data_IF_628855665876
#
_entry.id   IF_628855665876
#
_cell.length_a   1.000
_cell.length_b   1.000
_cell.length_c   1.000
_cell.angle_alpha   90.00
_cell.angle_beta   90.00
_cell.angle_gamma   90.00
#
_symmetry.space_group_name_H-M   'P 1'
#
loop_
_entity.id
_entity.type
_entity.pdbx_description
1 polymer ?
#
# COMPACT_ATOMS: atom_id res chain seq x y z
N UNK A 1 -11.95 15.36 0.28
CA UNK A 1 -12.72 15.63 1.73
C UNK A 1 -12.93 14.74 2.26
N UNK A 2 -12.60 14.62 3.84
CA UNK A 2 -12.74 13.58 4.95
C UNK A 2 -13.87 12.97 5.03
N UNK A 3 -15.11 13.24 4.90
CA UNK A 3 -16.10 12.54 4.23
C UNK A 3 -16.27 11.36 2.97
N UNK A 4 -15.63 11.83 2.02
CA UNK A 4 -15.23 10.92 1.06
C UNK A 4 -14.61 9.79 1.39
N UNK A 5 -13.35 9.88 2.57
CA UNK A 5 -12.45 8.66 2.88
C UNK A 5 -13.40 7.76 4.32
N UNK A 6 -14.29 8.50 4.57
CA UNK A 6 -15.06 8.48 6.40
C UNK A 6 -16.33 8.62 5.88
N UNK A 7 -17.24 7.57 5.14
CA UNK A 7 -18.46 7.57 5.10
C UNK A 7 -19.01 8.15 6.54
N UNK A 8 -20.26 8.91 6.57
CA UNK A 8 -20.44 9.12 7.79
C UNK A 8 -21.01 8.19 8.86
N UNK A 9 -21.90 7.34 7.56
CA UNK A 9 -22.11 5.82 7.82
C UNK A 9 -21.69 4.60 8.57
N UNK A 10 -20.58 4.75 8.47
CA UNK A 10 -19.60 3.90 9.10
C UNK A 10 -18.84 4.47 10.69
N UNK A 11 -19.60 5.28 11.28
CA UNK A 11 -19.35 5.62 12.28
C UNK A 11 -20.74 5.53 13.47
N UNK A 12 -20.81 5.20 14.56
CA UNK A 12 -21.85 5.08 15.17
C UNK A 12 -22.00 6.70 15.66
N UNK A 13 -23.55 6.96 15.73
CA UNK A 13 -23.78 8.35 16.19
C UNK A 13 -23.86 8.75 17.48
N UNK A 14 -23.87 7.41 18.16
CA UNK A 14 -23.39 7.92 20.02
C UNK A 14 -21.80 7.98 19.70
N UNK A 15 -20.74 7.34 19.38
CA UNK A 15 -19.81 7.84 19.33
C UNK A 15 -19.41 9.11 18.85
N UNK A 16 -19.95 9.81 17.76
CA UNK A 16 -19.88 11.01 17.45
C UNK A 16 -19.77 11.77 18.32
N UNK A 17 -21.33 11.82 18.78
CA UNK A 17 -22.50 12.13 20.11
C UNK A 17 -21.25 12.58 21.35
N UNK A 18 -20.68 11.69 21.61
CA UNK A 18 -19.54 11.34 22.99
C UNK A 18 -18.27 12.32 22.61
N UNK A 19 -17.85 12.30 21.25
CA UNK A 19 -16.47 13.53 20.64
C UNK A 19 -16.88 14.80 20.88
N UNK A 20 -18.05 15.07 20.18
CA UNK A 20 -18.37 15.73 20.51
C UNK A 20 -19.10 16.71 21.57
N UNK A 21 -19.34 16.03 22.16
CA UNK A 21 -19.37 16.80 24.04
C UNK A 21 -18.40 16.84 24.51
N UNK A 22 -17.18 15.94 24.16
CA UNK A 22 -15.71 16.29 24.63
C UNK A 22 -14.88 17.41 24.24
N UNK A 23 -14.96 17.47 22.62
CA UNK A 23 -14.68 18.90 22.40
C UNK A 23 -14.74 20.17 22.83
N UNK A 24 -16.34 20.22 23.03
CA UNK A 24 -16.92 21.12 23.39
C UNK A 24 -16.91 21.16 25.22
N UNK A 25 -16.15 20.29 26.05
CA UNK A 25 -16.54 20.22 27.05
C UNK A 25 -18.04 20.36 27.54
N UNK A 26 -18.93 20.09 27.31
CA UNK A 26 -19.76 19.92 27.13
C UNK A 26 -20.93 18.20 27.88
N UNK A 27 -21.86 18.65 28.60
CA UNK A 27 -22.70 17.00 28.89
C UNK A 27 -23.30 16.65 27.50
N UNK A 28 -23.43 15.43 26.87
CA UNK A 28 -23.84 14.72 25.86
C UNK A 28 -25.29 15.05 26.22
N UNK A 29 -26.23 14.70 27.05
CA UNK A 29 -27.37 15.30 26.81
C UNK A 29 -27.72 16.38 25.94
N UNK A 30 -26.92 17.25 26.33
CA UNK A 30 -27.30 19.12 25.77
C UNK A 30 -26.84 18.80 24.18
N UNK A 31 -26.49 17.80 23.40
CA UNK A 31 -26.32 17.65 22.33
C UNK A 31 -28.00 17.28 21.80
N UNK A 32 -28.57 17.77 20.66
CA UNK A 32 -30.06 17.18 20.50
C UNK A 32 -29.92 16.26 19.23
N UNK A 33 -29.29 17.39 18.05
CA UNK A 33 -28.99 16.75 16.98
C UNK A 33 -27.80 17.30 16.54
N UNK A 34 -27.15 16.38 15.50
CA UNK A 34 -26.03 16.82 14.52
C UNK A 34 -26.10 16.73 12.88
N UNK A 35 -25.25 17.31 11.92
CA UNK A 35 -25.45 16.55 10.89
C UNK A 35 -24.22 16.67 10.32
N UNK A 36 -24.23 16.34 9.15
CA UNK A 36 -22.31 16.33 8.57
C UNK A 36 -22.51 16.72 7.26
N UNK A 37 -21.83 18.11 7.22
CA UNK A 37 -21.48 18.93 6.23
C UNK A 37 -20.20 18.38 5.58
N UNK A 38 -20.29 19.32 4.45
CA UNK A 38 -19.10 18.56 3.42
C UNK A 38 -16.93 18.84 4.17
N UNK A 39 -17.45 19.46 4.76
CA UNK A 39 -16.27 20.18 5.54
C UNK A 39 -16.26 20.26 7.46
N UNK A 40 -17.35 20.25 7.83
CA UNK A 40 -17.49 20.26 9.31
C UNK A 40 -18.98 19.33 9.43
N UNK A 41 -18.92 19.47 11.19
CA UNK A 41 -19.97 18.82 11.06
C UNK A 41 -21.02 19.93 11.82
N UNK A 42 -22.28 20.40 11.83
CA UNK A 42 -23.01 21.19 12.14
C UNK A 42 -23.41 20.38 13.68
N UNK A 43 -23.67 21.00 14.92
CA UNK A 43 -24.56 19.96 16.05
C UNK A 43 -25.44 21.57 16.67
N UNK A 44 -26.35 20.90 16.78
CA UNK A 44 -28.18 21.67 17.74
C UNK A 44 -27.21 21.55 19.39
N UNK A 45 -27.07 22.57 20.19
CA UNK A 45 -26.92 22.33 21.18
C UNK A 45 -27.93 23.09 22.02
N UNK A 46 -28.54 22.48 22.84
CA UNK A 46 -29.72 23.47 24.18
C UNK A 46 -28.33 24.07 24.80
N UNK A 47 -29.28 25.28 24.99
CA UNK A 47 -29.10 26.53 25.44
C UNK A 47 -27.77 27.30 24.96
N UNK A 48 -27.02 26.97 23.89
CA UNK A 48 -26.38 27.35 23.15
C UNK A 48 -26.71 27.49 21.66
N UNK A 49 -27.59 27.07 20.91
CA UNK A 49 -27.77 27.24 19.88
C UNK A 49 -26.91 25.82 18.62
N UNK A 50 -26.76 26.21 17.18
CA UNK A 50 -26.08 25.83 16.45
C UNK A 50 -24.46 26.09 16.35
N UNK A 51 -23.88 24.97 16.54
CA UNK A 51 -22.17 25.18 16.19
C UNK A 51 -21.82 24.29 15.30
N UNK A 52 -20.67 25.17 14.70
CA UNK A 52 -20.05 24.56 13.62
C UNK A 52 -18.24 23.73 14.30
N UNK A 53 -18.72 22.11 14.02
CA UNK A 53 -17.26 21.72 14.70
C UNK A 53 -16.31 21.58 13.60
N UNK A 54 -15.17 21.09 13.84
CA UNK A 54 -14.33 20.28 12.94
C UNK A 54 -14.37 18.68 12.37
N UNK A 55 -14.17 18.20 11.58
CA UNK A 55 -13.67 16.60 12.14
C UNK A 55 -12.79 16.86 12.75
N UNK A 56 -11.65 17.91 12.39
CA UNK A 56 -10.04 17.35 12.85
C UNK A 56 -10.09 17.05 14.43
N UNK A 57 -11.27 17.71 15.45
CA UNK A 57 -11.15 18.02 16.47
C UNK A 57 -11.93 16.58 17.26
N UNK A 58 -12.52 15.51 16.13
CA UNK A 58 -13.07 14.73 16.49
C UNK A 58 -11.75 13.27 16.19
N UNK A 59 -11.61 12.57 17.11
CA UNK A 59 -10.24 11.33 16.78
C UNK A 59 -10.73 10.21 16.31
N UNK A 60 -11.90 9.74 15.86
CA UNK A 60 -12.66 9.02 15.42
C UNK A 60 -12.37 9.05 13.70
N UNK A 61 -12.21 10.68 13.51
CA UNK A 61 -12.13 10.70 11.94
C UNK A 61 -10.99 11.00 11.90
N UNK A 62 -9.59 11.13 12.63
CA UNK A 62 -8.56 11.59 12.73
C UNK A 62 -7.75 9.88 12.60
N UNK A 63 -8.25 9.20 13.41
CA UNK A 63 -7.86 7.77 13.08
C UNK A 63 -7.86 7.18 11.63
N UNK A 64 -9.56 7.29 11.54
CA UNK A 64 -9.50 6.51 10.20
C UNK A 64 -8.51 7.56 9.21
N UNK A 65 -8.33 8.93 9.21
CA UNK A 65 -7.27 9.46 8.07
C UNK A 65 -5.87 8.62 8.11
N UNK A 66 -5.21 8.52 9.81
CA UNK A 66 -4.63 7.76 9.16
C UNK A 66 -4.28 6.39 9.20
N UNK A 67 -5.62 5.84 9.50
CA UNK A 67 -6.15 4.32 8.33
C UNK A 67 -5.84 4.62 6.87
N UNK A 68 -6.40 5.63 6.13
CA UNK A 68 -6.56 5.94 4.83
C UNK A 68 -5.05 6.26 4.22
N UNK A 69 -4.23 7.05 5.00
CA UNK A 69 -2.99 6.74 4.26
C UNK A 69 -2.29 5.99 4.76
N UNK A 70 -2.32 5.10 6.42
CA UNK A 70 -1.21 3.76 5.98
C UNK A 70 -1.80 3.02 5.15
N UNK A 71 -3.17 2.67 4.65
CA UNK A 71 -3.50 2.00 3.85
C UNK A 71 -3.11 1.90 1.86
N UNK A 72 -2.42 2.97 1.90
CA UNK A 72 -2.50 3.52 0.72
C UNK A 72 -1.11 2.22 0.13
N UNK A 73 -1.30 2.10 -0.83
CA UNK A 73 -0.65 1.04 -2.06
C UNK A 73 0.18 1.01 -2.91
N UNK A 74 0.05 2.26 -3.62
CA UNK A 74 0.62 3.11 -4.55
C UNK A 74 1.30 4.86 -3.97
N UNK A 75 2.37 5.21 -4.56
CA UNK A 75 2.41 6.64 -4.40
C UNK A 75 1.47 7.75 -5.12
N UNK A 76 0.38 7.23 -5.94
CA UNK A 76 -0.60 8.07 -6.43
C UNK A 76 -1.91 8.14 -5.91
N UNK A 77 -2.08 6.38 -5.11
CA UNK A 77 -2.88 7.30 -4.50
C UNK A 77 -2.55 7.99 -3.31
N UNK A 78 -1.50 8.22 -2.07
CA UNK A 78 -0.86 8.55 -0.87
C UNK A 78 -1.01 10.61 -1.95
N UNK A 79 -0.42 10.23 -3.06
CA UNK A 79 -0.65 11.86 -3.51
C UNK A 79 -2.01 12.21 -3.95
N UNK A 80 -3.61 11.51 -4.05
CA UNK A 80 -4.40 11.95 -4.19
C UNK A 80 -5.42 12.19 -2.60
N UNK A 81 -4.75 10.85 -2.08
CA UNK A 81 -5.06 11.30 -0.42
C UNK A 81 -4.43 12.63 0.13
N UNK A 82 -3.40 13.27 -0.10
CA UNK A 82 -2.38 14.47 -0.07
C UNK A 82 -3.26 15.64 -0.09
N UNK A 83 -3.60 15.33 -1.65
CA UNK A 83 -4.35 16.62 -2.44
C UNK A 83 -6.09 16.99 -1.13
N UNK A 84 -6.59 15.72 -0.86
CA UNK A 84 -7.91 15.67 -0.01
C UNK A 84 -7.52 16.89 1.42
N UNK A 85 -6.39 16.27 1.58
CA UNK A 85 -6.04 16.86 2.85
C UNK A 85 -5.74 18.76 2.87
N UNK A 86 -5.10 18.42 1.84
CA UNK A 86 -4.59 20.24 1.73
C UNK A 86 -5.70 20.43 1.19
N UNK A 87 -6.84 20.17 0.14
CA UNK A 87 -8.18 21.26 0.33
C UNK A 87 -8.53 21.74 1.23
N UNK A 88 -8.99 20.48 2.20
CA UNK A 88 -9.25 20.85 3.61
C UNK A 88 -8.72 21.81 4.64
N UNK A 89 -7.15 21.77 4.42
CA UNK A 89 -6.38 23.11 5.21
C UNK A 89 -6.66 24.41 4.85
N UNK A 90 -6.74 24.33 3.11
CA UNK A 90 -7.09 25.94 2.28
C UNK A 90 -8.24 26.33 2.57
N UNK A 91 -9.50 25.60 2.84
CA UNK A 91 -10.64 26.51 3.19
C UNK A 91 -11.02 26.93 4.50
N UNK A 92 -10.52 26.56 4.94
CA UNK A 92 -10.44 27.35 6.45
C UNK A 92 -9.95 28.67 6.93
N UNK A 93 -10.37 29.48 7.08
CA UNK A 93 -9.85 30.74 7.23
C UNK A 93 -8.91 30.67 8.70
N UNK A 94 -7.99 31.13 8.74
CA UNK A 94 -6.50 31.56 9.63
C UNK A 94 -7.07 31.55 10.90
N UNK A 95 -8.50 31.89 11.35
CA UNK A 95 -9.16 32.10 12.71
C UNK A 95 -8.86 30.71 13.64
N UNK A 96 -9.26 30.01 12.78
CA UNK A 96 -9.41 28.45 13.11
C UNK A 96 -7.78 27.67 13.52
N UNK A 97 -7.08 27.93 13.79
CA UNK A 97 -5.48 27.60 13.87
C UNK A 97 -4.81 28.35 15.33
N UNK A 98 -5.03 29.21 15.62
CA UNK A 98 -4.96 29.24 16.99
C UNK A 98 -5.42 29.25 18.51
N UNK A 99 -6.56 28.85 18.17
CA UNK A 99 -7.39 28.40 19.24
C UNK A 99 -6.99 26.49 19.82
N UNK A 100 -7.27 26.19 19.17
CA UNK A 100 -6.62 24.45 18.98
C UNK A 100 -5.27 23.60 19.05
N UNK A 101 -4.56 23.70 19.98
CA UNK A 101 -3.14 22.87 20.36
C UNK A 101 -3.68 21.30 19.87
N UNK A 102 -4.59 20.71 20.01
CA UNK A 102 -4.29 19.72 19.65
C UNK A 102 -4.92 19.54 18.28
N UNK A 103 -5.50 20.29 17.46
CA UNK A 103 -5.53 20.30 15.61
C UNK A 103 -4.09 20.11 15.25
N UNK A 104 -3.18 21.05 16.01
CA UNK A 104 -1.91 21.36 15.17
C UNK A 104 -1.21 19.72 15.69
N UNK A 105 -1.37 19.29 16.72
CA UNK A 105 -0.61 18.42 16.85
C UNK A 105 -1.23 16.96 16.18
N UNK A 106 -2.28 17.11 15.53
CA UNK A 106 -2.58 16.10 14.93
C UNK A 106 -2.35 16.22 13.72
N UNK A 107 -2.56 17.06 13.03
CA UNK A 107 -1.86 17.95 11.66
C UNK A 107 -0.35 17.12 11.64
N UNK A 108 0.50 17.61 12.63
CA UNK A 108 1.90 17.03 12.41
C UNK A 108 1.82 15.76 12.43
N UNK A 109 1.15 15.29 13.10
CA UNK A 109 1.11 13.36 13.48
C UNK A 109 0.67 13.18 12.17
N UNK A 110 -0.32 13.84 11.61
CA UNK A 110 -0.83 12.83 9.89
C UNK A 110 0.17 13.10 8.71
N UNK A 111 1.15 14.80 8.71
CA UNK A 111 1.67 14.63 7.76
C UNK A 111 3.19 14.02 8.16
N UNK A 112 3.42 13.32 9.31
CA UNK A 112 4.55 12.62 9.48
C UNK A 112 3.93 11.36 9.26
N UNK A 113 3.16 10.64 9.44
CA UNK A 113 2.43 9.70 8.95
C UNK A 113 2.87 9.40 7.51
N UNK A 114 2.21 10.58 6.93
CA UNK A 114 2.22 10.46 4.61
C UNK A 114 3.60 10.34 4.41
N UNK A 115 4.74 11.45 5.34
CA UNK A 115 5.51 11.48 5.08
C UNK A 115 6.25 10.13 4.94
N UNK A 116 6.78 8.95 5.98
CA UNK A 116 6.78 7.84 6.34
C UNK A 116 6.44 6.99 5.47
N UNK A 117 5.40 7.47 5.07
CA UNK A 117 4.74 6.80 4.09
C UNK A 117 4.94 6.76 2.63
N UNK A 118 4.98 7.54 2.30
CA UNK A 118 5.63 8.19 0.95
C UNK A 118 6.85 7.71 0.80
N UNK A 119 8.12 7.94 1.86
CA UNK A 119 9.05 7.07 1.23
C UNK A 119 9.30 5.55 1.70
N UNK A 120 8.61 4.98 2.16
CA UNK A 120 8.16 3.22 1.89
C UNK A 120 7.93 3.48 1.11
N UNK A 121 6.88 3.46 0.35
CA UNK A 121 6.45 3.27 -1.28
C UNK A 121 7.63 3.90 -2.12
N UNK A 122 8.08 4.71 -2.32
CA UNK A 122 9.10 5.15 -2.64
C UNK A 122 10.04 4.39 -3.24
N UNK A 123 10.75 3.74 -1.71
CA UNK A 123 11.65 2.41 -1.77
C UNK A 123 11.19 0.87 -2.41
N UNK A 124 10.25 1.11 -2.30
CA UNK A 124 9.07 0.30 -2.71
C UNK A 124 9.14 -0.30 -4.14
N UNK A 125 8.91 0.81 -4.66
CA UNK A 125 8.81 1.21 -6.14
C UNK A 125 10.47 0.61 -6.88
N UNK A 126 11.30 1.52 -6.44
CA UNK A 126 12.66 1.12 -6.17
C UNK A 126 13.66 0.16 -6.51
N UNK A 127 13.04 -0.15 -5.14
CA UNK A 127 14.14 -1.71 -4.93
C UNK A 127 13.29 -3.28 -4.92
N UNK A 128 11.85 -3.15 -4.55
CA UNK A 128 11.48 -4.02 -4.14
C UNK A 128 10.71 -4.81 -5.87
N UNK A 129 9.92 -3.70 -6.43
CA UNK A 129 9.08 -4.04 -7.26
C UNK A 129 10.37 -4.63 -8.76
N UNK A 130 11.17 -3.89 -8.98
CA UNK A 130 11.86 -4.75 -10.03
C UNK A 130 12.66 -5.97 -9.60
N UNK A 131 12.95 -5.97 -8.39
CA UNK A 131 13.88 -7.49 -7.78
C UNK A 131 12.66 -8.68 -8.01
N UNK A 132 10.98 -8.40 -7.24
CA UNK A 132 10.27 -9.02 -7.78
C UNK A 132 10.32 -9.62 -9.42
N UNK A 133 10.10 -8.35 -10.30
CA UNK A 133 9.75 -8.78 -11.58
C UNK A 133 10.76 -9.29 -12.07
N UNK A 134 12.17 -9.13 -11.58
CA UNK A 134 13.22 -10.05 -11.92
C UNK A 134 13.50 -11.35 -11.68
N UNK A 135 13.04 -11.61 -10.53
CA UNK A 135 12.94 -13.43 -9.89
C UNK A 135 11.90 -13.84 -10.86
N UNK A 136 10.61 -12.93 -11.47
CA UNK A 136 9.55 -13.84 -12.40
C UNK A 136 10.21 -14.21 -13.54
N UNK A 137 11.01 -13.00 -13.82
CA UNK A 137 11.20 -13.37 -15.19
C UNK A 137 12.30 -14.37 -15.20
N UNK A 138 13.25 -14.43 -14.24
CA UNK A 138 14.30 -15.87 -14.44
C UNK A 138 13.27 -17.06 -14.02
N UNK A 139 12.53 -16.81 -13.12
CA UNK A 139 11.39 -18.35 -12.82
C UNK A 139 10.62 -18.61 -14.55
N UNK A 140 9.93 -17.50 -15.34
CA UNK A 140 9.66 -18.40 -16.23
C UNK A 140 10.70 -18.72 -17.49
N UNK A 141 12.22 -18.18 -17.77
CA UNK A 141 13.01 -18.71 -18.15
C UNK A 141 13.68 -19.86 -17.78
N UNK A 142 13.77 -20.70 -16.30
CA UNK A 142 13.94 -21.56 -15.96
C UNK A 142 13.04 -22.56 -17.22
N UNK A 143 11.28 -22.48 -16.41
CA UNK A 143 10.49 -23.23 -16.96
C UNK A 143 10.54 -23.46 -18.37
N UNK A 144 10.94 -22.09 -19.25
CA UNK A 144 10.93 -22.31 -20.67
C UNK A 144 12.01 -23.20 -20.74
N UNK A 145 12.94 -23.16 -20.52
CA UNK A 145 14.33 -24.19 -20.71
C UNK A 145 14.04 -25.91 -19.93
N UNK A 146 13.53 -25.86 -18.64
CA UNK A 146 13.20 -26.79 -18.83
C UNK A 146 12.32 -27.65 -19.80
N UNK A 147 11.43 -27.05 -20.06
CA UNK A 147 10.42 -27.24 -21.53
C UNK A 147 11.68 -27.94 -22.69
N UNK A 148 12.34 -27.15 -23.02
CA UNK A 148 13.38 -27.23 -24.24
C UNK A 148 14.20 -28.76 -23.72
N UNK A 149 15.23 -28.37 -22.40
CA UNK A 149 15.26 -29.56 -22.25
C UNK A 149 14.57 -31.05 -22.08
N UNK A 150 13.62 -30.88 -21.84
CA UNK A 150 12.76 -32.15 -21.36
C UNK A 150 12.64 -32.19 -23.17
N UNK A 151 12.66 -31.71 -23.80
CA UNK A 151 12.16 -31.88 -25.68
C UNK A 151 13.16 -32.55 -26.47
N UNK A 152 14.71 -32.58 -25.66
CA UNK A 152 15.77 -33.32 -25.96
C UNK A 152 16.10 -34.60 -26.26
N UNK A 153 16.20 -35.40 -27.45
CA UNK A 153 16.27 -36.95 -27.43
C UNK A 153 17.07 -37.47 -27.63
N UNK A 154 18.33 -36.46 -27.78
CA UNK A 154 19.95 -36.75 -28.05
C UNK A 154 20.82 -36.17 -26.85
N UNK A 155 21.96 -36.56 -26.72
CA UNK A 155 22.98 -35.48 -26.02
C UNK A 155 23.48 -34.78 -27.02
N UNK A 156 23.50 -35.07 -28.40
CA UNK A 156 23.94 -34.04 -29.57
C UNK A 156 22.95 -32.69 -29.24
N UNK A 157 21.20 -32.69 -29.12
CA UNK A 157 20.79 -31.77 -28.92
C UNK A 157 20.84 -30.79 -27.62
N UNK A 158 21.31 -31.85 -26.46
CA UNK A 158 21.82 -31.08 -25.65
C UNK A 158 23.22 -29.92 -25.38
N UNK A 159 24.00 -30.57 -26.01
CA UNK A 159 25.17 -30.11 -26.18
C UNK A 159 24.83 -28.34 -26.84
N UNK A 160 24.34 -28.57 -28.17
CA UNK A 160 24.18 -27.60 -28.33
C UNK A 160 23.17 -25.84 -27.44
N UNK A 161 22.39 -27.04 -26.43
CA UNK A 161 21.67 -25.97 -25.43
C UNK A 161 22.53 -25.24 -24.59
N UNK A 162 23.75 -25.98 -24.31
CA UNK A 162 24.41 -26.00 -23.06
C UNK A 162 25.22 -24.61 -22.81
N UNK A 163 25.61 -24.24 -24.40
CA UNK A 163 25.71 -22.05 -25.07
C UNK A 163 25.14 -21.36 -24.20
N UNK A 164 23.65 -21.76 -24.82
CA UNK A 164 22.58 -20.89 -24.95
C UNK A 164 22.19 -20.76 -23.30
N UNK A 165 22.04 -22.12 -22.26
CA UNK A 165 22.00 -21.76 -20.97
C UNK A 165 23.05 -20.58 -20.29
N UNK A 166 24.11 -21.09 -20.59
CA UNK A 166 25.21 -19.85 -20.29
C UNK A 166 25.07 -18.65 -20.57
N UNK A 167 24.66 -18.65 -21.80
CA UNK A 167 24.55 -17.04 -22.32
C UNK A 167 23.70 -16.38 -21.53
N UNK A 168 22.68 -16.74 -22.10
CA UNK A 168 21.05 -16.32 -21.61
C UNK A 168 20.91 -16.04 -20.06
N UNK A 169 21.52 -17.34 -19.25
CA UNK A 169 21.75 -17.30 -17.88
C UNK A 169 22.56 -16.50 -16.81
N UNK A 170 23.60 -15.65 -18.09
CA UNK A 170 24.27 -14.18 -17.61
C UNK A 170 23.00 -13.26 -16.64
N UNK A 171 22.23 -13.45 -17.47
CA UNK A 171 21.03 -12.33 -16.92
C UNK A 171 20.65 -12.45 -15.85
N UNK A 172 20.89 -13.84 -14.95
CA UNK A 172 20.07 -14.08 -13.88
C UNK A 172 21.29 -14.34 -12.78
N UNK A 173 22.51 -14.61 -13.22
CA UNK A 173 23.54 -14.57 -12.05
C UNK A 173 23.85 -13.97 -10.85
N UNK A 174 22.67 -13.07 -10.55
CA UNK A 174 22.19 -12.67 -9.10
C UNK A 174 21.09 -13.39 -8.20
N UNK A 175 20.52 -14.84 -9.03
CA UNK A 175 19.61 -15.52 -8.99
C UNK A 175 20.03 -16.70 -8.88
N UNK A 176 21.44 -17.56 -8.53
CA UNK A 176 21.94 -18.62 -8.31
C UNK A 176 21.18 -19.71 -7.76
N UNK A 177 20.02 -20.11 -7.38
CA UNK A 177 19.25 -21.07 -6.99
C UNK A 177 18.32 -21.59 -8.34
N UNK A 178 18.05 -20.21 -9.21
CA UNK A 178 17.62 -20.32 -10.44
C UNK A 178 18.72 -21.10 -11.60
N UNK A 179 19.89 -20.66 -11.92
CA UNK A 179 21.11 -21.29 -12.47
C UNK A 179 21.11 -22.69 -11.92
N UNK A 180 21.19 -23.29 -10.75
CA UNK A 180 21.47 -24.56 -9.98
C UNK A 180 20.52 -25.52 -10.50
N UNK A 181 18.85 -24.74 -10.68
CA UNK A 181 18.03 -25.50 -11.21
C UNK A 181 18.07 -25.75 -12.72
N UNK A 182 17.98 -25.34 -13.53
CA UNK A 182 18.11 -25.38 -14.92
C UNK A 182 19.55 -26.76 -15.18
N UNK A 183 20.84 -26.42 -14.54
CA UNK A 183 21.74 -27.08 -14.66
C UNK A 183 21.89 -28.17 -14.24
N UNK A 184 20.94 -28.61 -13.21
CA UNK A 184 20.47 -29.99 -12.46
C UNK A 184 19.50 -30.44 -13.46
N UNK A 185 18.48 -30.15 -14.24
CA UNK A 185 17.82 -30.28 -15.00
C UNK A 185 18.03 -30.65 -16.41
N UNK A 186 19.71 -30.33 -16.76
CA UNK A 186 19.81 -30.57 -18.07
C UNK A 186 21.23 -31.69 -17.36
N UNK A 187 21.38 -32.03 -15.86
CA UNK A 187 22.47 -33.09 -15.99
C UNK A 187 21.27 -34.39 -16.01
N UNK A 188 20.46 -34.31 -15.30
CA UNK A 188 19.67 -35.02 -14.93
C UNK A 188 19.02 -35.55 -16.79
N UNK A 189 18.68 -35.22 -17.53
CA UNK A 189 18.19 -35.33 -18.95
C UNK A 189 19.28 -35.80 -19.56
N UNK A 190 20.42 -35.51 -19.54
CA UNK A 190 21.58 -36.00 -20.06
C UNK A 190 21.92 -37.63 -19.32
N UNK A 191 21.91 -37.85 -18.26
CA UNK A 191 22.34 -39.04 -17.88
C UNK A 191 20.68 -40.14 -18.30
N UNK A 192 19.59 -39.49 -18.13
CA UNK A 192 18.09 -40.48 -18.83
C UNK A 192 18.85 -40.90 -19.95
N UNK A 193 19.09 -40.01 -21.08
CA UNK A 193 19.36 -40.36 -22.50
C UNK A 193 20.49 -41.12 -22.87
N UNK A 194 21.40 -41.27 -21.90
CA UNK A 194 22.92 -41.79 -21.95
C UNK A 194 22.06 -43.24 -21.61
N UNK A 195 21.47 -43.19 -20.67
CA UNK A 195 21.03 -44.53 -20.22
C UNK A 195 20.24 -45.07 -21.02
N UNK A 196 19.21 -44.55 -21.78
CA UNK A 196 18.31 -45.12 -22.59
C UNK A 196 18.77 -45.86 -24.24
N UNK A 197 20.43 -45.25 -24.45
CA UNK A 197 21.03 -45.80 -25.38
C UNK A 197 22.19 -46.74 -25.20
N UNK A 198 22.34 -47.30 -23.81
CA UNK A 198 23.04 -48.37 -23.72
C UNK A 198 22.25 -49.66 -23.71
N UNK A 199 22.87 -50.66 -25.13
CA UNK A 199 22.08 -51.67 -25.13
C UNK A 199 22.99 -52.83 -24.67
N UNK A 200 22.08 -53.54 -23.88
CA UNK A 200 22.72 -54.61 -23.33
C UNK A 200 23.98 -55.07 -24.03
#
# INVERSE_FOLDING_TARGET
MLTNIIPPQQISFQTIKEEIAKALQIPVARIKRFEHWQHRLWAHIEGIGGRLISYRSLPTYMYKAFLAVKNCKTLEQLWELGQLFKLETKGLPQYYYDEDENANEYLEKLRSAWAYKRDNLRIREQFEAPMKQHRQDGQKWLESFQEIIGNCDTTNALKYLYPLIRQQGKRFEDLPEIMEQVLNYYRQRWEEIELSHDPF
#
